data_IF_332825178534
#
_entry.id   IF_332825178534
#
_cell.length_a   1.000
_cell.length_b   1.000
_cell.length_c   1.000
_cell.angle_alpha   90.00
_cell.angle_beta   90.00
_cell.angle_gamma   90.00
#
_symmetry.space_group_name_H-M   'P 1'
#
loop_
_entity.id
_entity.type
_entity.pdbx_description
1 polymer ?
#
# COMPACT_ATOMS: atom_id res chain seq x y z
N UNK A 1 1.03 -11.12 -17.90
CA UNK A 1 1.54 -9.75 -19.12
C UNK A 1 1.04 -8.52 -18.73
N UNK A 2 1.50 -7.28 -19.14
CA UNK A 2 1.86 -5.99 -18.63
C UNK A 2 0.21 -5.66 -18.81
N UNK A 3 -0.60 -6.14 -19.52
CA UNK A 3 -2.06 -5.85 -19.55
C UNK A 3 -2.88 -6.57 -18.68
N UNK A 4 -2.62 -7.29 -17.92
CA UNK A 4 -3.34 -8.04 -16.64
C UNK A 4 -2.83 -7.36 -15.66
N UNK A 5 -1.52 -6.92 -15.08
CA UNK A 5 -0.78 -6.52 -14.27
C UNK A 5 -1.37 -4.68 -14.14
N UNK A 6 -1.76 -4.21 -15.07
CA UNK A 6 -2.05 -2.43 -15.28
C UNK A 6 -3.94 -2.66 -14.93
N UNK A 7 -4.60 -3.54 -15.56
CA UNK A 7 -6.05 -4.17 -15.16
C UNK A 7 -6.38 -4.50 -13.76
N UNK A 8 -5.39 -5.09 -13.04
CA UNK A 8 -5.54 -5.34 -11.88
C UNK A 8 -5.29 -4.25 -10.90
N UNK A 9 -4.22 -3.62 -11.05
CA UNK A 9 -3.81 -2.36 -10.32
C UNK A 9 -4.77 -0.97 -10.52
N UNK A 10 -5.41 -0.80 -12.00
CA UNK A 10 -6.67 0.14 -12.02
C UNK A 10 -7.57 -0.62 -11.44
N UNK A 11 -8.26 -1.73 -11.09
CA UNK A 11 -9.63 -2.28 -10.66
C UNK A 11 -9.35 -2.05 -9.08
N UNK A 12 -7.92 -2.24 -8.32
CA UNK A 12 -7.73 -1.96 -6.83
C UNK A 12 -7.89 -0.28 -6.97
N UNK A 13 -7.25 0.63 -7.65
CA UNK A 13 -7.73 1.70 -7.32
C UNK A 13 -8.62 2.50 -7.47
N UNK A 14 -9.17 2.10 -8.31
CA UNK A 14 -11.15 2.29 -8.69
C UNK A 14 -12.54 1.75 -7.36
N UNK A 15 -11.38 0.14 -7.09
CA UNK A 15 -12.73 0.03 -5.93
C UNK A 15 -12.15 0.53 -4.34
N UNK A 16 -10.77 1.23 -4.42
CA UNK A 16 -10.56 1.84 -3.01
C UNK A 16 -10.90 3.39 -3.18
N UNK A 17 -10.76 3.89 -3.85
CA UNK A 17 -11.39 5.12 -4.42
C UNK A 17 -12.79 5.17 -3.92
N UNK A 18 -13.73 4.09 -4.82
CA UNK A 18 -15.11 4.24 -4.58
C UNK A 18 -15.32 4.02 -3.30
N UNK A 19 -14.85 3.29 -2.58
CA UNK A 19 -15.19 2.67 -1.05
C UNK A 19 -14.33 3.66 -0.12
N UNK A 20 -13.50 4.13 -0.53
CA UNK A 20 -13.55 5.93 0.87
C UNK A 20 -14.00 7.05 0.05
N UNK A 21 -14.94 7.61 -0.77
CA UNK A 21 -15.61 8.17 -1.50
C UNK A 21 -16.99 7.84 -0.57
N UNK A 22 -17.12 6.03 -0.04
CA UNK A 22 -18.38 6.09 0.05
C UNK A 22 -18.30 5.86 1.56
N UNK A 23 -17.69 5.83 2.36
CA UNK A 23 -17.15 5.78 3.82
C UNK A 23 -16.82 7.07 4.10
N UNK A 24 -16.57 8.19 3.37
CA UNK A 24 -15.99 9.65 3.63
C UNK A 24 -17.55 10.44 3.57
N UNK A 25 -17.99 10.25 2.48
CA UNK A 25 -19.18 11.17 2.71
C UNK A 25 -20.59 10.53 2.08
N UNK A 26 -20.69 9.31 2.59
CA UNK A 26 -22.21 8.83 2.46
C UNK A 26 -22.87 9.00 3.80
N UNK A 27 -23.64 9.70 4.01
CA UNK A 27 -24.77 9.51 4.91
C UNK A 27 -24.91 8.92 5.25
N UNK A 28 -25.42 7.67 4.65
CA UNK A 28 -26.25 6.14 4.93
C UNK A 28 -24.85 5.60 5.56
N UNK A 29 -23.71 5.69 5.49
CA UNK A 29 -22.72 5.17 6.33
C UNK A 29 -23.06 5.71 7.78
N UNK A 30 -22.62 7.37 7.25
CA UNK A 30 -22.65 7.67 8.45
C UNK A 30 -23.57 8.06 9.98
N UNK A 31 -24.74 8.11 9.24
CA UNK A 31 -25.94 7.95 10.17
C UNK A 31 -26.63 6.63 10.23
N UNK A 32 -25.75 5.62 9.52
CA UNK A 32 -26.40 4.28 9.62
C UNK A 32 -26.15 3.49 10.65
N UNK A 33 -26.49 2.40 10.80
CA UNK A 33 -25.99 1.15 11.84
C UNK A 33 -24.41 0.99 11.94
N UNK A 34 -24.57 0.50 13.39
CA UNK A 34 -22.76 0.73 13.65
C UNK A 34 -21.93 -0.71 12.74
N UNK A 35 -22.48 -1.45 12.42
CA UNK A 35 -22.25 -2.31 11.49
C UNK A 35 -21.70 -2.02 10.00
N UNK A 36 -22.96 -1.25 9.63
CA UNK A 36 -22.44 -0.60 8.16
C UNK A 36 -21.24 0.47 8.26
N UNK A 37 -21.12 1.12 9.33
CA UNK A 37 -20.40 1.82 8.96
C UNK A 37 -18.92 0.91 9.20
N UNK A 38 -18.74 -0.17 10.13
CA UNK A 38 -17.58 -1.05 10.34
C UNK A 38 -17.39 -1.65 9.37
N UNK A 39 -18.31 -2.09 8.31
CA UNK A 39 -18.06 -3.01 7.30
C UNK A 39 -17.35 -1.85 6.29
N UNK A 40 -17.83 -0.61 6.32
CA UNK A 40 -17.50 0.30 5.56
C UNK A 40 -15.91 0.24 5.31
N UNK A 41 -15.34 0.65 6.98
CA UNK A 41 -14.44 1.00 7.01
C UNK A 41 -13.57 -0.34 7.32
N UNK A 42 -13.49 -1.06 7.65
CA UNK A 42 -12.84 -2.47 7.23
C UNK A 42 -12.52 -2.35 5.71
N UNK A 43 -13.42 -2.74 4.93
CA UNK A 43 -13.41 -3.01 3.71
C UNK A 43 -12.26 -1.76 2.96
N UNK A 44 -12.64 -0.66 3.53
CA UNK A 44 -11.69 0.50 2.89
C UNK A 44 -10.37 0.30 3.57
N UNK A 45 -9.65 -0.51 4.42
CA UNK A 45 -8.97 -0.65 5.44
C UNK A 45 -7.71 -1.48 4.55
N UNK A 46 -8.99 -2.64 4.63
CA UNK A 46 -8.76 -3.91 3.42
C UNK A 46 -8.20 -3.65 2.27
N UNK A 47 -8.57 -2.72 1.32
CA UNK A 47 -8.09 -1.72 0.22
C UNK A 47 -6.95 -1.05 -0.06
N UNK A 48 -6.72 -0.39 1.01
CA UNK A 48 -6.01 0.20 1.56
C UNK A 48 -4.55 -0.60 1.24
N UNK A 49 -5.04 -2.08 2.03
CA UNK A 49 -3.58 -3.14 1.98
C UNK A 49 -3.37 -3.50 0.56
N UNK A 50 -4.31 -3.55 -0.39
CA UNK A 50 -4.21 -4.01 -1.76
C UNK A 50 -3.42 -2.59 -2.14
N UNK A 51 -3.33 -1.55 -2.43
CA UNK A 51 -2.89 -0.54 -2.68
C UNK A 51 -1.54 -0.44 -2.41
N UNK A 52 -1.33 -0.73 -0.95
CA UNK A 52 0.13 -1.06 -0.46
C UNK A 52 0.88 -1.83 -1.09
N UNK A 53 0.22 -2.99 -1.05
CA UNK A 53 1.12 -4.57 -2.42
C UNK A 53 1.40 -4.07 -3.57
N UNK A 54 0.22 -3.20 -4.62
CA UNK A 54 0.28 -3.28 -5.85
C UNK A 54 1.89 -1.78 -5.86
N UNK A 55 2.40 -0.83 -4.51
CA UNK A 55 3.04 0.04 -5.03
C UNK A 55 4.19 -1.35 -4.44
N UNK A 56 4.21 -2.33 -3.59
CA UNK A 56 5.47 -3.16 -3.84
C UNK A 56 5.56 -4.04 -5.03
N UNK A 57 4.34 -5.05 -5.58
CA UNK A 57 4.87 -5.11 -6.91
C UNK A 57 5.37 -4.44 -7.98
N UNK A 58 5.20 -3.04 -7.98
CA UNK A 58 5.27 -1.89 -9.01
C UNK A 58 7.07 -2.15 -8.56
N UNK A 59 7.27 -1.93 -7.49
CA UNK A 59 9.23 -1.61 -6.90
C UNK A 59 9.86 -2.80 -7.63
N UNK A 60 9.01 -4.28 -7.85
CA UNK A 60 9.86 -5.46 -8.28
C UNK A 60 9.14 -5.46 -9.31
N UNK A 61 8.59 -4.62 -10.31
CA UNK A 61 9.09 -4.32 -11.31
C UNK A 61 7.90 -5.12 -12.23
N UNK A 62 6.61 -5.71 -11.45
CA UNK A 62 5.56 -6.38 -11.54
C UNK A 62 4.39 -6.63 -12.21
N UNK A 63 3.96 -5.02 -11.94
CA UNK A 63 2.76 -4.81 -12.39
C UNK A 63 2.75 -4.66 -13.66
N UNK A 64 4.13 -4.21 -14.27
CA UNK A 64 4.16 -3.74 -15.92
C UNK A 64 5.17 -4.06 -16.18
N UNK A 65 5.56 -5.56 -16.52
CA UNK A 65 6.99 -5.49 -16.65
C UNK A 65 8.19 -5.20 -18.18
N UNK A 66 6.59 -5.06 -19.11
CA UNK A 66 7.58 -4.53 -20.24
C UNK A 66 8.03 -2.96 -20.22
N UNK A 67 7.25 -2.31 -19.55
CA UNK A 67 7.12 -0.75 -19.09
C UNK A 67 8.13 -0.08 -17.72
N UNK A 68 9.73 -0.35 -17.16
CA UNK A 68 9.54 -0.23 -16.19
C UNK A 68 9.39 1.44 -15.80
N UNK A 69 8.84 2.27 -16.22
CA UNK A 69 8.43 3.40 -16.19
C UNK A 69 7.00 3.85 -15.71
N UNK A 70 6.41 2.43 -16.32
CA UNK A 70 4.89 2.95 -15.87
C UNK A 70 5.14 1.74 -13.84
N UNK A 71 5.64 1.01 -13.68
CA UNK A 71 6.01 0.56 -12.83
C UNK A 71 5.92 1.84 -11.85
N UNK A 72 7.31 2.17 -11.87
CA UNK A 72 7.48 3.72 -10.97
C UNK A 72 5.94 4.85 -10.97
N UNK A 73 5.92 5.00 -11.73
CA UNK A 73 4.36 5.42 -11.50
C UNK A 73 3.13 5.61 -10.83
N UNK A 74 2.91 4.00 -11.37
CA UNK A 74 2.40 3.07 -10.23
C UNK A 74 2.58 3.38 -9.25
N UNK A 75 4.05 2.94 -8.73
CA UNK A 75 4.28 2.19 -7.66
C UNK A 75 4.07 3.71 -6.74
N UNK A 76 5.01 4.70 -7.62
CA UNK A 76 4.65 6.23 -6.80
C UNK A 76 2.77 6.84 -6.64
N UNK A 77 2.22 6.59 -7.09
CA UNK A 77 1.13 6.94 -7.33
C UNK A 77 0.10 6.08 -6.15
N UNK A 78 0.09 4.41 -6.13
CA UNK A 78 -0.18 3.80 -4.24
C UNK A 78 0.65 4.10 -3.12
N UNK A 79 1.54 4.47 -3.32
CA UNK A 79 2.83 4.78 -2.47
C UNK A 79 2.10 6.21 -1.79
N UNK A 80 1.74 6.94 -2.56
CA UNK A 80 1.36 8.37 -1.73
C UNK A 80 0.07 8.30 -1.62
N UNK A 81 -0.96 7.61 -2.51
CA UNK A 81 -2.52 7.12 -1.72
C UNK A 81 -2.46 6.14 -0.65
N UNK A 82 -1.70 5.00 -0.10
CA UNK A 82 -1.34 4.89 0.90
C UNK A 82 -0.98 5.34 1.90
N UNK A 83 0.21 6.41 2.04
CA UNK A 83 0.64 7.27 3.42
C UNK A 83 0.92 8.24 3.36
N UNK A 84 0.89 8.77 1.72
CA UNK A 84 2.31 9.95 1.86
C UNK A 84 2.97 9.25 1.24
N UNK A 85 3.47 8.50 0.80
CA UNK A 85 5.16 8.11 1.72
C UNK A 85 5.77 8.72 0.30
N UNK A 86 7.29 9.14 0.66
CA UNK A 86 7.95 9.18 -0.33
C UNK A 86 8.69 7.93 -1.55
N UNK A 87 8.17 7.66 -2.29
CA UNK A 87 8.32 6.84 -3.20
C UNK A 87 10.16 6.48 -3.73
N UNK A 88 10.76 7.28 -3.26
CA UNK A 88 12.09 7.05 -3.75
C UNK A 88 13.17 7.24 -2.48
N UNK A 89 12.48 7.29 -1.77
CA UNK A 89 12.64 6.94 -0.04
C UNK A 89 12.36 5.32 -0.05
N UNK A 90 11.36 4.76 -0.20
CA UNK A 90 10.55 4.00 0.33
C UNK A 90 11.56 2.92 -1.12
N UNK A 91 11.49 3.22 -1.69
CA UNK A 91 11.94 1.88 -3.32
C UNK A 91 13.90 1.95 -2.86
N UNK A 92 14.30 2.86 -2.04
CA UNK A 92 15.98 2.01 -1.61
C UNK A 92 15.39 1.22 -0.49
N UNK A 93 14.32 1.90 0.83
CA UNK A 93 14.49 0.86 1.80
C UNK A 93 14.44 -0.66 1.11
N UNK A 94 12.84 -0.83 0.87
CA UNK A 94 12.71 -1.78 0.07
C UNK A 94 13.84 -2.79 -0.35
N UNK A 95 14.65 -2.25 -1.53
CA UNK A 95 15.86 -3.09 -2.34
C UNK A 95 16.61 -3.23 -0.89
N UNK A 96 17.04 -2.89 0.12
CA UNK A 96 18.18 -2.77 1.16
C UNK A 96 17.68 -4.18 2.19
N UNK A 97 16.22 -3.83 2.33
CA UNK A 97 15.68 -4.51 3.79
C UNK A 97 16.13 -6.14 2.43
N UNK A 98 15.66 -6.60 1.23
CA UNK A 98 15.63 -7.76 0.35
C UNK A 98 17.36 -7.97 -0.10
N UNK A 99 17.62 -7.00 0.02
CA UNK A 99 19.30 -7.69 -0.32
C UNK A 99 20.20 -8.27 1.45
N UNK A 100 19.33 -7.62 2.17
CA UNK A 100 20.12 -7.51 3.60
C UNK A 100 19.04 -8.09 4.45
N UNK A 101 18.26 -8.86 4.56
CA UNK A 101 16.95 -9.00 5.24
C UNK A 101 17.59 -9.35 6.59
N UNK A 102 16.65 -8.55 7.87
CA UNK A 102 17.27 -8.54 9.18
C UNK A 102 18.93 -8.89 9.47
N UNK A 103 19.62 -7.99 8.63
CA UNK A 103 20.94 -7.72 8.98
C UNK A 103 20.96 -6.30 10.07
N UNK A 104 21.35 -6.63 11.07
CA UNK A 104 21.54 -5.09 11.95
C UNK A 104 22.07 -4.05 11.17
N UNK A 105 22.00 -2.74 11.02
CA UNK A 105 22.66 -1.47 10.63
C UNK A 105 22.56 -1.36 9.14
N UNK A 106 22.01 -2.80 8.25
CA UNK A 106 21.81 -2.59 6.61
C UNK A 106 20.34 -3.02 6.26
N UNK A 107 19.58 -3.59 7.47
CA UNK A 107 18.29 -3.71 7.00
C UNK A 107 17.52 -2.56 7.90
N UNK A 108 17.08 -1.76 7.25
CA UNK A 108 16.22 -0.05 7.48
C UNK A 108 14.68 -1.19 8.38
N UNK A 109 14.35 -2.23 8.09
CA UNK A 109 12.95 -3.05 9.19
C UNK A 109 14.12 -3.60 10.36
N UNK A 110 15.56 -3.64 10.31
CA UNK A 110 15.74 -4.57 11.84
C UNK A 110 15.31 -3.88 13.31
N UNK A 111 15.05 -4.78 13.94
CA UNK A 111 14.47 -4.65 15.06
C UNK A 111 15.69 -4.67 16.02
N UNK A 112 15.83 -4.29 17.14
CA UNK A 112 17.45 -4.17 17.77
C UNK A 112 16.86 -5.40 19.02
N UNK A 113 15.59 -5.60 19.02
CA UNK A 113 15.17 -6.35 20.14
C UNK A 113 15.78 -6.33 21.52
N UNK A 114 16.08 -5.17 21.55
CA UNK A 114 16.53 -4.21 23.03
C UNK A 114 15.04 -3.20 23.42
N UNK A 115 14.51 -2.61 22.67
CA UNK A 115 13.28 -1.78 22.59
C UNK A 115 12.01 -2.72 22.64
N UNK A 116 11.70 -3.52 23.43
CA UNK A 116 10.34 -4.30 23.13
C UNK A 116 9.13 -3.45 24.36
N UNK A 117 8.06 -3.43 23.56
CA UNK A 117 6.71 -2.89 24.14
C UNK A 117 6.15 -2.75 22.69
N UNK A 118 4.77 -2.89 23.00
CA UNK A 118 3.51 -2.22 21.92
C UNK A 118 4.17 -0.40 21.30
N UNK A 119 4.14 -0.12 22.67
CA UNK A 119 4.78 1.71 22.34
C UNK A 119 5.84 1.78 22.26
N UNK A 120 7.07 0.44 22.01
CA UNK A 120 8.14 0.92 21.87
C UNK A 120 9.48 0.36 20.99
N UNK A 121 8.38 -0.07 19.67
CA UNK A 121 9.17 -0.93 18.92
C UNK A 121 10.77 -0.25 18.42
#
# INVERSE_FOLDING_TARGET
GSACGLAIAACILVAWVAALRMSLFSAQVADGPLALWLLSSTATAWLYTAVFITAHEAMHGLVCPDWPRVNHAIGWLCARSFAHLDYRVLIHAHWAHHRSPAQPGLDPDFHDGVHRGFARW
#
